data_IF_428174916166
#
_entry.id   IF_428174916166
#
_cell.length_a   1.000
_cell.length_b   1.000
_cell.length_c   1.000
_cell.angle_alpha   90.00
_cell.angle_beta   90.00
_cell.angle_gamma   90.00
#
_symmetry.space_group_name_H-M   'P 1'
#
loop_
_entity.id
_entity.type
_entity.pdbx_description
1 polymer ?
#
# COMPACT_ATOMS: atom_id res chain seq x y z
N UNK A 1 -19.81 6.46 -11.53
CA UNK A 1 -18.10 7.70 -11.16
C UNK A 1 -17.47 6.11 -10.56
N UNK A 2 -16.57 5.42 -11.24
CA UNK A 2 -15.64 4.84 -11.16
C UNK A 2 -14.60 4.97 -9.64
N UNK A 3 -14.52 4.32 -8.63
CA UNK A 3 -13.52 4.51 -7.35
C UNK A 3 -12.01 4.64 -7.87
N UNK A 4 -11.28 5.94 -7.41
CA UNK A 4 -9.75 5.87 -7.68
C UNK A 4 -9.23 4.53 -7.73
N UNK A 5 -8.17 4.78 -8.44
CA UNK A 5 -7.10 3.90 -8.10
C UNK A 5 -6.33 3.19 -7.29
N UNK A 6 -5.93 4.74 -7.01
CA UNK A 6 -6.15 5.09 -5.34
C UNK A 6 -6.87 4.64 -4.17
N UNK A 7 -7.62 4.57 -4.23
CA UNK A 7 -8.90 4.10 -3.52
C UNK A 7 -8.96 2.79 -2.34
N UNK A 8 -8.37 2.83 -1.64
CA UNK A 8 -8.36 1.69 -0.86
C UNK A 8 -9.20 2.18 0.74
N UNK A 9 -10.23 1.51 0.97
CA UNK A 9 -11.05 2.04 2.16
C UNK A 9 -10.22 1.82 3.57
N UNK A 10 -9.81 0.10 3.53
CA UNK A 10 -9.44 -0.20 4.36
C UNK A 10 -7.77 0.21 4.78
N UNK A 11 -6.90 0.72 4.10
CA UNK A 11 -5.85 1.22 3.95
C UNK A 11 -5.38 2.38 5.38
N UNK A 12 -4.70 1.73 6.29
CA UNK A 12 -4.14 2.25 7.44
C UNK A 12 -3.08 3.61 6.85
N UNK A 13 -3.97 4.72 7.76
CA UNK A 13 -3.20 6.14 7.76
C UNK A 13 -1.43 5.80 7.41
N UNK A 14 -0.84 4.91 8.18
CA UNK A 14 0.75 4.62 8.18
C UNK A 14 0.91 4.75 6.46
N UNK A 15 0.34 3.69 5.86
CA UNK A 15 0.64 3.26 4.80
C UNK A 15 0.42 4.33 3.60
N UNK A 16 -1.01 4.89 4.01
CA UNK A 16 -0.89 6.66 2.76
C UNK A 16 0.09 7.48 3.21
N UNK A 17 0.97 8.03 4.66
CA UNK A 17 1.80 8.56 4.95
C UNK A 17 3.10 7.95 3.93
N UNK A 18 3.46 6.97 3.75
CA UNK A 18 4.55 6.52 3.13
C UNK A 18 4.72 6.15 2.05
N UNK A 19 3.01 6.05 0.95
CA UNK A 19 2.86 5.85 -0.06
C UNK A 19 3.10 7.66 -0.85
N UNK A 20 2.25 8.72 0.12
CA UNK A 20 2.54 10.41 -0.39
C UNK A 20 3.85 11.04 -0.12
N UNK A 21 5.01 9.94 1.02
CA UNK A 21 6.06 10.51 1.62
C UNK A 21 7.41 10.04 0.69
N UNK A 22 8.48 10.60 1.18
CA UNK A 22 10.01 10.21 0.97
C UNK A 22 10.26 8.79 1.47
N UNK A 23 9.39 8.18 2.44
CA UNK A 23 9.95 7.22 2.90
C UNK A 23 8.98 5.63 1.85
N UNK A 24 8.14 5.82 0.89
CA UNK A 24 8.45 5.18 -0.59
C UNK A 24 10.16 4.69 -1.32
N UNK A 25 10.36 5.40 -0.37
CA UNK A 25 12.35 5.02 -1.06
C UNK A 25 13.58 4.49 -0.16
N UNK A 26 12.42 4.19 1.51
CA UNK A 26 13.31 3.70 2.49
C UNK A 26 12.86 2.25 2.38
N UNK A 27 14.06 1.41 1.95
CA UNK A 27 14.09 0.04 2.39
C UNK A 27 13.82 -0.84 3.44
N UNK A 28 13.16 0.10 4.80
CA UNK A 28 12.72 -0.35 5.96
C UNK A 28 10.95 -0.40 5.63
N UNK A 29 10.75 0.90 4.81
CA UNK A 29 9.10 0.38 5.11
C UNK A 29 8.79 -0.56 3.74
N UNK A 30 9.83 -1.09 3.00
CA UNK A 30 9.09 -1.80 1.88
C UNK A 30 8.94 -3.06 2.61
N UNK A 31 9.29 -3.46 3.47
CA UNK A 31 8.82 -4.44 4.40
C UNK A 31 7.25 -4.30 5.52
N UNK A 32 7.14 -3.41 5.39
CA UNK A 32 5.87 -2.69 5.45
C UNK A 32 4.78 -3.32 4.59
N UNK A 33 4.82 -2.36 3.27
CA UNK A 33 4.16 -2.81 2.06
C UNK A 33 3.81 -4.67 1.94
N UNK A 34 4.86 -5.43 2.38
CA UNK A 34 4.92 -6.71 2.04
C UNK A 34 4.07 -7.71 3.04
N UNK A 35 4.06 -7.29 4.43
CA UNK A 35 3.29 -7.46 5.45
C UNK A 35 1.81 -6.99 5.14
N UNK A 36 1.64 -5.72 4.31
CA UNK A 36 0.39 -5.58 4.29
C UNK A 36 -0.19 -5.79 3.03
N UNK A 37 0.56 -6.66 2.18
CA UNK A 37 -0.44 -6.92 0.90
C UNK A 37 0.16 -8.45 1.51
N UNK A 38 0.07 -9.28 2.35
CA UNK A 38 0.44 -10.30 2.85
C UNK A 38 -1.29 -10.18 3.51
N UNK A 39 -1.27 -9.43 4.22
CA UNK A 39 -2.55 -9.15 5.01
C UNK A 39 -3.75 -8.63 3.98
N UNK A 40 -3.47 -8.05 2.98
CA UNK A 40 -4.68 -7.80 1.79
C UNK A 40 -5.15 -9.33 1.17
N UNK A 41 -4.17 -9.96 1.18
CA UNK A 41 -4.49 -11.83 0.65
C UNK A 41 -5.28 -12.53 1.72
N UNK A 42 -5.36 -12.41 2.80
CA UNK A 42 -5.93 -12.92 3.73
C UNK A 42 -7.14 -12.59 4.15
N UNK A 43 -7.31 -10.97 4.24
CA UNK A 43 -8.16 -10.04 4.35
C UNK A 43 -9.11 -10.12 3.48
N UNK A 44 -9.16 -10.37 1.89
CA UNK A 44 -9.54 -10.61 1.22
C UNK A 44 -9.58 -8.84 0.44
N UNK A 45 -8.94 -7.94 1.13
CA UNK A 45 -9.01 -6.72 0.85
C UNK A 45 -7.83 -6.40 -0.20
N UNK A 46 -8.45 -5.65 -1.02
CA UNK A 46 -7.78 -4.83 -2.42
C UNK A 46 -6.86 -3.67 -2.34
N UNK A 47 -5.81 -3.36 -2.41
CA UNK A 47 -5.19 -2.16 -3.10
C UNK A 47 -3.84 -2.05 -3.58
N UNK A 48 -4.51 -1.73 -5.33
CA UNK A 48 -3.88 -1.38 -6.37
C UNK A 48 -2.44 -0.45 -6.24
N UNK A 49 -2.67 0.40 -4.78
CA UNK A 49 -1.36 1.79 -5.34
C UNK A 49 -0.75 1.07 -4.15
N UNK A 50 -0.39 0.48 -3.17
CA UNK A 50 0.25 -0.18 -2.11
C UNK A 50 1.00 -1.61 -3.19
N UNK A 51 0.24 -2.30 -3.81
CA UNK A 51 1.29 -3.62 -4.87
C UNK A 51 2.10 -2.63 -5.97
N UNK A 52 1.46 -1.99 -6.47
CA UNK A 52 2.23 -0.82 -7.73
C UNK A 52 3.44 -0.32 -6.82
N UNK A 53 3.71 0.31 -5.73
CA UNK A 53 4.70 0.56 -4.73
C UNK A 53 5.38 0.08 -4.20
N UNK A 54 5.05 -1.16 -3.94
CA UNK A 54 6.02 -2.57 -3.97
C UNK A 54 6.70 -2.80 -4.97
N UNK A 55 6.31 -3.02 -6.57
CA UNK A 55 6.94 -3.18 -7.78
C UNK A 55 7.52 -2.09 -8.54
N UNK A 56 7.58 -1.03 -7.75
CA UNK A 56 8.26 0.07 -7.90
C UNK A 56 9.77 0.47 -7.60
N UNK A 57 10.06 -0.21 -6.44
CA UNK A 57 11.30 -0.35 -5.15
C UNK A 57 11.65 -2.28 -6.24
#
# INVERSE_FOLDING_TARGET
MGVPFDFAPDRPEHIDAILNGLDRYNPETTAVFQDYVASQCENQTYDCYANLALLKL
#
